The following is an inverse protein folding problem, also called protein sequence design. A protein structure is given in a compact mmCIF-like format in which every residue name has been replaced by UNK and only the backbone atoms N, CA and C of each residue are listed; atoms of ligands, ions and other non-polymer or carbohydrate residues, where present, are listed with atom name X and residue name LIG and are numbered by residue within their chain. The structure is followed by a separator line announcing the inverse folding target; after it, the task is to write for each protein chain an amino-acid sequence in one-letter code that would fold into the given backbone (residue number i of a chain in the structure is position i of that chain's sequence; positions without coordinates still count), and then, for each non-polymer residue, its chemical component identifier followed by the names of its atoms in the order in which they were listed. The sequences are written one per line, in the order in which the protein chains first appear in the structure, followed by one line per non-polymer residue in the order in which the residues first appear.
data_IF_638592216688
#
_entry.id   IF_638592216688
#
_cell.length_a   1.000
_cell.length_b   1.000
_cell.length_c   1.000
_cell.angle_alpha   90.00
_cell.angle_beta   90.00
_cell.angle_gamma   90.00
#
_symmetry.space_group_name_H-M   'P 1'
#
loop_
_entity.id
_entity.type
_entity.pdbx_description
1 polymer ?
#
# COMPACT_ATOMS: atom_id res chain seq x y z
N UNK A 1 7.46 -61.94 14.06
CA UNK A 1 6.87 -62.94 12.82
C UNK A 1 5.95 -62.62 12.54
N UNK A 2 5.27 -62.46 11.27
CA UNK A 2 6.15 -62.34 10.24
C UNK A 2 4.49 -63.45 9.18
N UNK A 3 4.27 -62.68 7.94
CA UNK A 3 3.35 -62.92 6.97
C UNK A 3 2.41 -63.54 7.17
N UNK A 4 0.53 -63.65 6.00
CA UNK A 4 0.72 -62.60 5.18
C UNK A 4 -0.34 -62.30 4.87
N UNK A 5 -0.88 -61.60 3.74
CA UNK A 5 -2.22 -61.66 2.79
C UNK A 5 -3.51 -60.86 3.48
N UNK A 6 -3.57 -59.63 2.17
CA UNK A 6 -4.84 -58.87 2.14
C UNK A 6 -4.85 -58.32 0.53
N UNK A 7 -4.73 -59.39 -0.19
CA UNK A 7 -5.77 -59.46 -1.55
C UNK A 7 -5.54 -57.24 -2.41
N UNK A 8 -4.87 -57.20 -3.71
CA UNK A 8 -5.06 -56.65 -4.26
C UNK A 8 -6.10 -56.23 -4.88
N UNK A 9 -7.28 -55.13 -4.58
CA UNK A 9 -8.03 -54.43 -5.30
C UNK A 9 -7.33 -53.53 -6.81
N UNK A 10 -7.54 -54.21 -7.85
CA UNK A 10 -7.15 -53.41 -9.03
C UNK A 10 -8.26 -52.30 -8.99
N UNK A 11 -7.92 -51.29 -8.91
CA UNK A 11 -9.06 -49.91 -9.59
C UNK A 11 -8.37 -50.23 -11.30
N UNK A 12 -9.51 -50.58 -11.78
CA UNK A 12 -9.54 -49.84 -13.50
C UNK A 12 -9.39 -48.28 -13.25
N UNK A 13 -8.23 -48.11 -14.14
CA UNK A 13 -8.28 -46.67 -15.11
C UNK A 13 -9.13 -46.39 -16.09
N UNK A 14 -10.07 -45.18 -16.35
CA UNK A 14 -11.03 -45.07 -17.48
C UNK A 14 -9.88 -44.28 -18.28
N UNK A 15 -9.42 -44.92 -19.18
CA UNK A 15 -8.59 -43.84 -20.33
C UNK A 15 -9.65 -42.95 -20.38
N UNK A 16 -9.36 -41.80 -20.57
CA UNK A 16 -9.82 -40.14 -21.05
C UNK A 16 -9.04 -39.99 -21.64
N UNK A 17 -9.45 -39.92 -23.59
CA UNK A 17 -8.31 -39.65 -24.28
C UNK A 17 -9.40 -38.07 -24.34
N UNK A 18 -7.61 -37.03 -23.70
CA UNK A 18 -8.52 -35.80 -24.11
C UNK A 18 -8.12 -35.29 -25.80
N UNK A 19 -9.28 -35.14 -26.67
CA UNK A 19 -8.91 -34.73 -27.87
C UNK A 19 -8.57 -33.09 -27.92
N UNK A 20 -7.28 -33.08 -28.53
CA UNK A 20 -6.82 -31.52 -28.52
C UNK A 20 -7.23 -30.32 -29.11
N UNK A 21 -8.09 -29.87 -29.05
CA UNK A 21 -8.61 -28.47 -30.12
C UNK A 21 -7.48 -27.64 -30.51
N UNK A 22 -7.39 -27.71 -31.63
CA UNK A 22 -5.92 -26.79 -32.90
C UNK A 22 -6.32 -25.40 -32.14
N UNK A 23 -5.03 -24.68 -31.69
CA UNK A 23 -4.62 -23.40 -31.05
C UNK A 23 -5.40 -22.37 -32.06
N UNK A 24 -6.55 -21.94 -32.17
CA UNK A 24 -6.68 -20.85 -32.80
C UNK A 24 -5.34 -19.84 -32.62
N UNK A 25 -5.01 -19.22 -33.38
CA UNK A 25 -3.85 -18.18 -33.96
C UNK A 25 -4.12 -16.79 -33.43
N UNK A 26 -3.84 -16.44 -32.28
CA UNK A 26 -3.87 -15.97 -32.05
C UNK A 26 -2.84 -14.57 -32.63
N UNK A 27 -3.14 -13.38 -33.51
CA UNK A 27 -2.67 -12.69 -34.33
C UNK A 27 -2.16 -11.70 -33.07
N UNK A 28 -0.74 -11.29 -33.17
CA UNK A 28 0.46 -10.77 -32.19
C UNK A 28 -0.09 -9.02 -33.46
N UNK A 29 -0.61 -8.60 -31.87
CA UNK A 29 -0.65 -6.90 -32.94
C UNK A 29 0.34 -6.20 -32.19
N UNK A 30 0.93 -5.60 -33.69
CA UNK A 30 2.10 -4.74 -34.05
C UNK A 30 2.05 -3.64 -33.27
N UNK A 31 2.62 -3.45 -32.22
CA UNK A 31 2.55 -1.48 -31.73
C UNK A 31 3.00 -1.13 -32.90
N UNK A 32 2.04 -0.30 -33.39
CA UNK A 32 2.71 1.41 -34.45
C UNK A 32 2.43 2.40 -33.47
N UNK A 33 3.32 3.20 -34.49
CA UNK A 33 3.44 5.35 -34.11
C UNK A 33 2.24 5.47 -34.67
N UNK A 34 1.58 6.89 -34.12
CA UNK A 34 0.72 7.45 -34.82
C UNK A 34 1.08 8.17 -35.98
N UNK A 35 -0.03 8.42 -37.00
CA UNK A 35 0.26 9.42 -38.12
C UNK A 35 -1.15 9.08 -38.89
N UNK A 36 -2.36 9.71 -38.30
CA UNK A 36 -3.20 10.15 -39.66
C UNK A 36 -3.82 9.48 -40.47
N UNK A 37 -5.33 8.83 -40.74
CA UNK A 37 -6.17 9.75 -41.37
C UNK A 37 -7.68 9.19 -40.82
N UNK A 38 -9.11 9.87 -41.97
CA UNK A 38 -10.05 9.98 -41.25
C UNK A 38 -10.82 9.30 -42.11
N UNK A 39 -12.46 9.54 -41.56
CA UNK A 39 -13.58 9.08 -42.25
C UNK A 39 -14.37 7.45 -42.17
N UNK A 40 -15.64 7.98 -41.63
CA UNK A 40 -16.95 7.69 -41.96
C UNK A 40 -17.56 6.24 -42.16
N UNK A 41 -18.75 6.64 -40.98
CA UNK A 41 -20.30 6.13 -40.98
C UNK A 41 -20.85 4.41 -41.08
N UNK A 42 -21.81 4.46 -40.03
CA UNK A 42 -22.75 4.36 -39.44
C UNK A 42 -23.42 2.84 -40.30
N UNK A 43 -23.83 1.74 -39.94
CA UNK A 43 -25.26 1.15 -39.56
C UNK A 43 -25.53 0.29 -38.54
N UNK A 44 -26.70 0.12 -38.43
CA UNK A 44 -27.58 0.04 -37.05
C UNK A 44 -28.06 -1.81 -37.21
N UNK A 45 -28.53 -2.20 -36.10
CA UNK A 45 -29.28 -3.64 -35.13
C UNK A 45 -28.96 -5.15 -35.61
N UNK A 46 -28.98 -5.43 -34.92
CA UNK A 46 -30.34 -6.34 -34.60
C UNK A 46 -30.19 -7.21 -32.89
N UNK A 47 -31.07 -6.80 -32.04
CA UNK A 47 -31.04 -7.92 -31.07
C UNK A 47 -31.58 -9.06 -30.90
N UNK A 48 -31.07 -10.24 -30.68
CA UNK A 48 -32.00 -11.64 -30.42
C UNK A 48 -31.80 -11.76 -28.66
N UNK A 49 -32.37 -11.42 -28.00
CA UNK A 49 -33.05 -12.80 -27.13
C UNK A 49 -32.99 -13.68 -27.11
N UNK A 50 -32.28 -14.99 -26.00
CA UNK A 50 -32.93 -15.81 -26.12
C UNK A 50 -33.09 -16.51 -24.16
N UNK A 51 -34.04 -16.60 -24.24
CA UNK A 51 -34.27 -17.00 -22.23
C UNK A 51 -33.75 -18.27 -22.36
N UNK A 52 -33.16 -18.51 -21.51
CA UNK A 52 -33.01 -19.86 -20.94
C UNK A 52 -33.12 -19.15 -19.34
N UNK A 53 -34.06 -20.29 -18.73
CA UNK A 53 -34.47 -20.15 -17.17
C UNK A 53 -33.97 -21.07 -16.59
N UNK A 54 -33.37 -20.91 -15.61
CA UNK A 54 -32.21 -21.69 -14.21
C UNK A 54 -32.98 -20.99 -13.33
N UNK A 55 -33.64 -21.72 -12.37
CA UNK A 55 -34.23 -21.11 -10.97
C UNK A 55 -32.90 -21.16 -9.69
N UNK A 56 -32.30 -20.10 -9.33
CA UNK A 56 -31.86 -19.65 -8.33
C UNK A 56 -32.20 -18.58 -6.84
N UNK A 57 -32.26 -19.17 -5.77
CA UNK A 57 -33.00 -18.39 -4.74
C UNK A 57 -32.60 -16.43 -4.66
N UNK A 58 -33.56 -15.52 -5.03
CA UNK A 58 -33.48 -14.49 -4.82
C UNK A 58 -32.80 -13.83 -3.57
N UNK A 59 -31.71 -13.51 -3.99
CA UNK A 59 -30.89 -12.80 -2.97
C UNK A 59 -31.42 -11.77 -2.45
N UNK A 60 -31.66 -10.83 -0.93
CA UNK A 60 -32.74 -9.97 -0.49
C UNK A 60 -31.91 -8.92 -0.81
N UNK A 61 -31.18 -8.78 -0.99
CA UNK A 61 -30.41 -7.30 -0.62
C UNK A 61 -30.15 -6.56 -2.47
N UNK A 62 -30.88 -5.48 -3.02
CA UNK A 62 -30.58 -5.36 -4.29
C UNK A 62 -29.24 -4.98 -4.11
N UNK A 63 -28.48 -5.64 -4.60
CA UNK A 63 -26.95 -4.86 -5.21
C UNK A 63 -27.20 -4.32 -6.18
N UNK A 64 -26.65 -3.19 -6.48
CA UNK A 64 -27.06 -2.95 -7.95
C UNK A 64 -26.32 -3.56 -9.13
N UNK A 65 -27.35 -3.72 -9.93
CA UNK A 65 -26.95 -4.60 -11.47
C UNK A 65 -25.70 -3.80 -12.01
N UNK A 66 -25.62 -2.60 -11.96
CA UNK A 66 -24.61 -2.37 -12.69
C UNK A 66 -23.33 -2.36 -12.00
N UNK A 67 -23.02 -3.00 -11.05
CA UNK A 67 -22.07 -3.57 -10.58
C UNK A 67 -21.11 -4.67 -11.37
N UNK A 68 -22.39 -5.78 -11.35
CA UNK A 68 -22.19 -7.08 -12.16
C UNK A 68 -21.24 -6.99 -14.12
N UNK A 69 -21.72 -5.42 -14.59
CA UNK A 69 -21.23 -5.43 -15.97
C UNK A 69 -19.98 -4.86 -16.24
N UNK A 70 -19.43 -4.45 -14.40
CA UNK A 70 -17.99 -3.74 -14.60
C UNK A 70 -17.10 -4.71 -15.37
N UNK A 71 -16.15 -4.59 -16.01
CA UNK A 71 -14.59 -5.53 -16.91
C UNK A 71 -14.26 -6.20 -15.29
N UNK A 72 -14.08 -7.35 -15.59
CA UNK A 72 -13.38 -7.96 -14.46
C UNK A 72 -11.82 -8.33 -15.09
N UNK A 73 -10.36 -8.23 -14.07
CA UNK A 73 -9.12 -8.97 -14.90
C UNK A 73 -9.34 -10.42 -15.11
N UNK A 74 -9.15 -11.03 -16.05
CA UNK A 74 -9.33 -12.53 -16.30
C UNK A 74 -8.25 -13.25 -15.53
N UNK A 75 -7.46 -13.28 -14.30
CA UNK A 75 -6.89 -13.90 -13.58
C UNK A 75 -6.52 -15.05 -13.83
N UNK A 76 -5.56 -15.93 -14.70
CA UNK A 76 -4.79 -17.06 -14.96
C UNK A 76 -3.71 -17.45 -13.49
N UNK A 77 -3.89 -19.04 -12.60
CA UNK A 77 -3.60 -19.38 -11.90
C UNK A 77 -2.43 -20.31 -12.01
N UNK A 78 -1.10 -20.69 -12.22
CA UNK A 78 -0.57 -22.09 -12.70
C UNK A 78 0.40 -22.33 -11.51
N UNK A 79 0.76 -23.07 -11.33
CA UNK A 79 1.99 -23.68 -10.13
C UNK A 79 3.27 -22.78 -10.62
N UNK A 80 3.56 -22.25 -9.28
CA UNK A 80 5.03 -21.46 -9.31
C UNK A 80 6.17 -22.35 -9.46
N UNK A 81 6.96 -22.48 -10.46
CA UNK A 81 8.01 -23.53 -10.51
C UNK A 81 9.26 -22.62 -11.50
N UNK A 82 10.63 -23.55 -11.22
CA UNK A 82 11.86 -22.63 -11.69
C UNK A 82 12.02 -21.40 -11.60
N UNK A 83 12.17 -20.46 -12.88
CA UNK A 83 12.67 -18.90 -12.16
C UNK A 83 11.41 -17.69 -12.07
N UNK A 84 9.80 -18.73 -12.48
CA UNK A 84 8.89 -17.84 -11.85
C UNK A 84 8.73 -17.86 -10.05
N UNK A 85 9.21 -19.01 -9.60
CA UNK A 85 8.97 -19.14 -8.19
C UNK A 85 10.18 -18.41 -7.72
N UNK A 86 11.55 -18.63 -8.40
CA UNK A 86 12.70 -17.64 -7.45
C UNK A 86 12.61 -16.23 -7.80
N UNK A 87 11.91 -15.58 -8.88
CA UNK A 87 11.53 -13.99 -9.48
C UNK A 87 10.34 -13.38 -8.63
N UNK A 88 9.34 -14.17 -7.94
CA UNK A 88 7.94 -13.65 -7.12
C UNK A 88 8.44 -14.09 -5.58
N UNK A 89 8.68 -12.42 -4.78
CA UNK A 89 9.23 -12.54 -3.61
C UNK A 89 8.63 -12.98 -2.53
N UNK A 90 7.22 -13.07 -2.70
CA UNK A 90 6.12 -13.69 -1.66
C UNK A 90 7.13 -15.30 -1.62
N UNK A 91 6.92 -15.87 -2.49
CA UNK A 91 7.42 -17.05 -2.47
C UNK A 91 9.06 -17.62 -2.34
N UNK A 92 9.98 -16.50 -2.94
CA UNK A 92 11.03 -17.19 -3.29
C UNK A 92 11.78 -17.31 -1.53
N UNK A 93 12.42 -18.41 -1.54
CA UNK A 93 13.41 -18.66 -0.31
C UNK A 93 15.24 -18.43 -0.27
N UNK A 94 15.31 -17.91 -1.85
CA UNK A 94 16.59 -17.79 -2.09
C UNK A 94 17.17 -19.12 -1.58
N UNK A 95 18.17 -19.07 -0.76
CA UNK A 95 19.25 -20.63 -0.58
C UNK A 95 18.52 -21.24 0.69
N UNK A 96 17.52 -20.86 1.22
CA UNK A 96 16.81 -22.04 2.03
C UNK A 96 15.82 -22.84 1.48
N UNK A 97 15.45 -22.65 0.36
CA UNK A 97 14.58 -23.81 -0.58
C UNK A 97 15.74 -25.39 0.08
N UNK A 98 14.90 -26.28 0.57
CA UNK A 98 14.91 -27.53 0.53
C UNK A 98 15.48 -28.33 -0.51
N UNK A 99 16.11 -29.19 -0.46
CA UNK A 99 16.49 -30.26 -1.47
C UNK A 99 15.22 -30.82 -2.10
N UNK A 100 13.97 -31.16 -1.31
CA UNK A 100 13.24 -31.32 -1.70
C UNK A 100 12.29 -30.63 -2.27
N UNK A 101 12.42 -29.28 -2.10
CA UNK A 101 11.51 -28.42 -2.75
C UNK A 101 12.02 -28.08 -4.15
N UNK A 102 14.05 -28.22 -3.64
CA UNK A 102 14.37 -27.93 -5.63
C UNK A 102 14.25 -28.93 -6.52
N UNK A 103 13.65 -30.18 -6.01
CA UNK A 103 13.57 -31.44 -6.86
C UNK A 103 12.12 -30.89 -7.31
N UNK A 104 11.44 -30.79 -6.34
CA UNK A 104 9.29 -31.08 -6.92
C UNK A 104 9.51 -29.59 -7.68
N UNK A 105 10.10 -28.25 -7.38
CA UNK A 105 9.54 -27.39 -8.08
C UNK A 105 10.35 -26.77 -9.08
N UNK A 106 11.18 -27.96 -9.48
CA UNK A 106 12.48 -27.46 -10.82
C UNK A 106 13.60 -26.73 -10.30
N UNK A 107 14.06 -26.45 -9.78
CA UNK A 107 15.17 -25.24 -8.82
C UNK A 107 16.63 -26.17 -8.52
N UNK A 108 16.52 -27.37 -8.82
CA UNK A 108 17.72 -28.08 -8.90
C UNK A 108 18.70 -27.16 -9.98
N UNK A 109 19.83 -27.71 -9.62
CA UNK A 109 21.23 -26.81 -10.98
C UNK A 109 21.02 -25.21 -11.45
N UNK A 110 19.70 -24.71 -10.21
CA UNK A 110 19.25 -23.11 -10.86
C UNK A 110 19.90 -22.16 -9.59
N UNK A 111 19.79 -23.24 -8.53
CA UNK A 111 20.78 -22.63 -6.96
C UNK A 111 21.66 -23.44 -6.65
N UNK A 112 22.78 -22.67 -5.99
CA UNK A 112 24.64 -23.58 -5.64
C UNK A 112 23.73 -24.70 -4.19
N UNK A 113 24.40 -25.44 -4.76
CA UNK A 113 24.12 -27.04 -3.63
C UNK A 113 23.82 -26.57 -2.46
N UNK A 114 24.28 -25.56 -1.58
CA UNK A 114 24.34 -25.19 0.05
C UNK A 114 23.10 -24.87 -0.38
N UNK A 115 22.38 -25.56 1.29
CA UNK A 115 20.65 -25.09 1.87
C UNK A 115 21.35 -24.34 2.59
N UNK A 116 20.56 -22.88 2.71
CA UNK A 116 21.37 -22.07 3.89
C UNK A 116 20.07 -21.72 4.86
N UNK A 117 19.91 -21.76 5.90
CA UNK A 117 18.70 -21.11 7.10
C UNK A 117 18.12 -19.87 6.42
N UNK A 118 16.96 -19.54 6.85
CA UNK A 118 16.65 -17.96 6.92
C UNK A 118 17.36 -17.68 8.40
N UNK A 119 17.92 -18.05 9.67
CA UNK A 119 18.66 -17.18 10.52
C UNK A 119 19.90 -16.98 9.68
N UNK A 120 20.91 -17.82 8.83
CA UNK A 120 22.27 -17.51 8.32
C UNK A 120 22.04 -16.69 7.28
N UNK A 121 21.25 -16.89 6.55
CA UNK A 121 20.98 -15.56 5.46
C UNK A 121 20.35 -14.06 6.09
N UNK A 122 19.66 -14.33 7.08
CA UNK A 122 19.25 -12.30 8.00
C UNK A 122 20.99 -12.23 8.67
N UNK A 123 21.71 -12.91 9.32
CA UNK A 123 23.31 -12.82 9.62
C UNK A 123 23.84 -12.29 8.45
N UNK A 124 24.09 -13.11 7.49
CA UNK A 124 24.92 -12.10 6.12
C UNK A 124 24.38 -11.23 5.48
N UNK A 125 23.28 -10.94 5.59
CA UNK A 125 22.48 -9.51 5.13
C UNK A 125 22.88 -8.33 5.98
N UNK A 126 22.61 -8.38 7.38
CA UNK A 126 23.25 -7.69 8.09
C UNK A 126 24.55 -7.12 8.00
N UNK A 127 25.10 -8.29 7.94
CA UNK A 127 27.13 -8.14 8.20
C UNK A 127 27.46 -7.32 6.80
N UNK A 128 26.94 -7.21 5.68
CA UNK A 128 26.71 -6.72 4.10
C UNK A 128 26.08 -5.33 4.54
N UNK A 129 24.91 -5.10 5.35
CA UNK A 129 24.26 -3.68 5.90
C UNK A 129 25.25 -3.05 6.55
N UNK A 130 25.76 -3.25 7.29
CA UNK A 130 26.86 -2.50 7.72
C UNK A 130 27.98 -2.29 7.42
N UNK A 131 28.45 -2.88 6.33
CA UNK A 131 29.64 -2.34 5.60
C UNK A 131 29.15 -0.70 4.88
N UNK A 132 27.67 -1.02 4.37
CA UNK A 132 27.44 0.17 3.58
C UNK A 132 27.38 1.42 4.67
N UNK A 133 28.15 2.80 3.91
CA UNK A 133 28.70 3.79 4.37
C UNK A 133 27.66 4.87 4.63
N UNK A 134 27.05 4.53 3.65
CA UNK A 134 25.82 6.27 3.64
C UNK A 134 24.31 5.40 3.36
N UNK A 135 23.55 5.86 4.94
CA UNK A 135 22.21 5.50 4.76
C UNK A 135 21.11 5.03 3.88
N UNK A 136 21.51 5.73 2.86
CA UNK A 136 20.65 5.94 1.73
C UNK A 136 20.72 4.21 0.62
N UNK A 137 22.14 4.08 0.76
CA UNK A 137 23.08 2.78 0.40
C UNK A 137 22.46 1.37 1.08
N UNK A 138 22.05 1.32 2.52
CA UNK A 138 21.08 0.51 3.24
C UNK A 138 19.63 0.28 2.98
N UNK A 139 19.08 1.48 2.47
CA UNK A 139 17.76 1.95 2.25
C UNK A 139 17.25 1.12 1.28
N UNK A 140 18.41 1.46 -0.18
CA UNK A 140 17.77 0.86 -1.34
C UNK A 140 18.66 -0.51 -1.58
N UNK A 141 19.55 -1.06 -0.87
CA UNK A 141 19.94 -3.02 -0.54
C UNK A 141 18.36 -3.51 0.24
N UNK A 142 17.96 -2.38 1.26
CA UNK A 142 16.73 -3.14 1.76
C UNK A 142 15.41 -3.10 1.12
N UNK A 143 15.33 -2.25 -0.01
CA UNK A 143 14.35 -2.21 -0.89
C UNK A 143 14.31 -2.78 -1.92
N UNK A 144 15.64 -3.41 -2.57
CA UNK A 144 15.99 -4.78 -3.33
C UNK A 144 15.73 -5.80 -2.40
N UNK A 145 15.91 -6.17 -1.07
CA UNK A 145 15.63 -7.11 -0.42
C UNK A 145 13.98 -7.67 -0.17
N UNK A 146 13.49 -6.32 0.18
CA UNK A 146 11.53 -7.21 0.13
C UNK A 146 11.22 -7.05 -1.41
N UNK A 147 11.74 -6.52 -2.39
CA UNK A 147 11.88 -6.69 -3.34
C UNK A 147 11.84 -8.51 -4.39
N UNK A 148 12.66 -9.25 -3.53
CA UNK A 148 13.10 -10.37 -3.58
C UNK A 148 12.61 -12.13 -2.80
N UNK A 149 12.40 -11.19 -1.91
CA UNK A 149 12.48 -12.28 -0.55
C UNK A 149 11.88 -11.54 0.23
N UNK A 150 10.39 -11.58 0.45
CA UNK A 150 9.76 -10.46 1.27
C UNK A 150 9.74 -11.12 2.69
N UNK A 151 9.80 -12.32 2.47
CA UNK A 151 9.72 -13.31 3.96
C UNK A 151 11.07 -12.92 4.86
N UNK A 152 12.14 -13.05 4.19
CA UNK A 152 13.31 -12.57 4.59
C UNK A 152 13.57 -10.81 5.26
N UNK A 153 12.78 -9.85 4.09
CA UNK A 153 13.18 -8.95 4.71
C UNK A 153 12.48 -8.51 5.76
N UNK A 154 11.33 -8.96 6.15
CA UNK A 154 10.51 -9.15 7.13
C UNK A 154 11.06 -9.70 8.40
N UNK A 155 11.76 -10.65 8.49
CA UNK A 155 12.34 -11.49 9.72
C UNK A 155 13.71 -10.31 9.54
N UNK A 156 14.60 -10.29 8.76
CA UNK A 156 15.57 -8.87 9.19
C UNK A 156 15.34 -7.86 9.75
N UNK A 157 14.31 -7.13 9.42
CA UNK A 157 13.63 -6.07 10.03
C UNK A 157 12.95 -6.19 11.46
N UNK A 158 12.11 -7.43 11.40
CA UNK A 158 11.42 -7.83 13.25
C UNK A 158 13.06 -8.46 14.14
N UNK A 159 13.74 -9.20 13.44
CA UNK A 159 14.83 -9.46 14.19
C UNK A 159 15.80 -8.07 14.83
N UNK A 160 15.80 -7.07 14.37
CA UNK A 160 17.08 -6.21 14.48
C UNK A 160 16.02 -4.53 14.17
N UNK A 161 15.25 -4.29 14.66
CA UNK A 161 14.34 -3.09 14.42
C UNK A 161 14.76 -2.05 14.72
N UNK A 162 15.55 -2.11 16.52
CA UNK A 162 16.49 -0.68 16.73
C UNK A 162 17.32 -0.41 15.54
N UNK A 163 18.18 -1.38 14.67
CA UNK A 163 19.03 -0.74 13.80
C UNK A 163 18.47 -0.65 12.77
N UNK A 164 17.57 -0.96 12.04
CA UNK A 164 16.51 -0.80 11.31
C UNK A 164 16.13 0.16 10.57
N UNK A 165 15.36 0.56 11.71
CA UNK A 165 13.80 1.55 11.85
C UNK A 165 13.94 2.95 11.14
N UNK A 166 15.70 3.16 11.62
CA UNK A 166 15.90 5.08 11.01
C UNK A 166 16.58 5.00 9.31
N UNK A 167 16.87 2.87 9.07
CA UNK A 167 17.23 2.99 7.38
C UNK A 167 15.71 2.76 6.36
N UNK A 168 15.18 1.56 7.07
CA UNK A 168 13.51 1.91 6.32
C UNK A 168 13.09 2.78 6.56
N UNK A 169 12.88 3.94 7.63
CA UNK A 169 11.83 4.54 7.62
C UNK A 169 12.92 5.62 8.05
N UNK A 170 12.26 6.57 9.18
CA UNK A 170 12.94 8.33 9.36
C UNK A 170 14.03 8.47 9.95
N UNK A 171 15.30 8.93 10.07
CA UNK A 171 14.73 9.92 9.17
C UNK A 171 15.30 9.69 7.15
N UNK A 172 15.50 8.10 6.95
CA UNK A 172 16.32 7.86 5.71
C UNK A 172 15.64 7.84 4.70
N UNK A 173 13.96 7.51 5.01
CA UNK A 173 13.14 7.40 3.79
C UNK A 173 13.20 8.78 3.00
N UNK A 174 12.99 9.99 4.05
CA UNK A 174 13.18 11.05 3.14
C UNK A 174 13.65 11.12 2.70
N UNK A 175 15.32 11.54 3.10
CA UNK A 175 16.31 11.55 1.93
C UNK A 175 16.00 10.71 0.77
N UNK A 176 15.46 9.47 0.89
CA UNK A 176 14.74 8.48 -0.55
C UNK A 176 13.83 9.29 -1.11
N UNK A 177 12.70 9.48 -0.61
CA UNK A 177 11.77 10.54 -1.32
C UNK A 177 12.42 11.74 -1.49
N UNK A 178 13.16 12.48 -1.69
CA UNK A 178 13.75 13.71 -2.14
C UNK A 178 14.81 12.77 -3.68
N UNK A 179 15.42 11.92 -3.28
CA UNK A 179 16.25 11.01 -4.57
C UNK A 179 15.22 9.64 -5.35
N UNK A 180 13.95 9.58 -4.86
CA UNK A 180 13.24 8.80 -5.72
C UNK A 180 13.38 8.24 -7.34
N UNK A 181 13.12 9.30 -7.95
CA UNK A 181 13.93 9.14 -9.09
C UNK A 181 14.69 8.27 -9.75
N UNK A 182 15.91 9.15 -9.08
CA UNK A 182 17.53 8.94 -9.34
C UNK A 182 17.55 7.36 -8.87
N UNK A 183 16.97 6.78 -7.76
CA UNK A 183 17.18 5.78 -6.63
C UNK A 183 16.11 4.62 -7.48
N UNK A 184 15.12 4.93 -8.29
CA UNK A 184 14.16 4.34 -8.94
C UNK A 184 15.00 2.80 -9.41
N UNK A 185 14.00 1.47 -9.23
CA UNK A 185 14.78 0.55 -9.68
C UNK A 185 13.92 -0.53 -9.99
N UNK A 186 12.78 -1.02 -8.80
CA UNK A 186 11.98 -1.97 -9.00
C UNK A 186 10.43 -1.52 -8.37
N UNK A 187 9.82 -1.04 -8.79
CA UNK A 187 7.95 -0.50 -8.55
C UNK A 187 7.26 -0.99 -7.24
N UNK A 188 7.57 -0.24 -7.09
CA UNK A 188 6.79 -0.75 -5.53
C UNK A 188 5.26 0.12 -5.03
N UNK A 189 4.19 -0.10 -4.87
CA UNK A 189 3.04 0.11 -4.86
C UNK A 189 2.09 0.81 -6.08
N UNK A 190 1.26 1.45 -6.08
CA UNK A 190 0.33 1.81 -7.03
C UNK A 190 0.36 3.18 -7.16
N UNK A 191 0.31 3.60 -8.65
CA UNK A 191 0.39 5.44 -9.04
C UNK A 191 -0.97 5.39 -9.47
N UNK A 192 -1.84 6.76 -8.82
CA UNK A 192 -2.82 7.48 -9.67
C UNK A 192 -2.72 8.28 -9.65
N UNK A 193 -2.93 9.33 -11.19
CA UNK A 193 -2.99 10.61 -12.04
C UNK A 193 -3.67 11.17 -12.36
N UNK A 194 -3.83 12.21 -13.06
CA UNK A 194 -4.60 13.30 -12.66
C UNK A 194 -5.38 12.72 -14.52
N UNK A 195 -4.23 11.85 -15.36
CA UNK A 195 -4.55 11.21 -16.33
C UNK A 195 -5.36 10.07 -16.25
N UNK A 196 -5.70 9.78 -15.11
CA UNK A 196 -6.06 8.23 -15.00
C UNK A 196 -7.77 8.87 -14.29
N UNK A 197 -7.92 10.17 -14.65
CA UNK A 197 -9.25 10.91 -14.02
C UNK A 197 -10.63 9.71 -15.33
N UNK A 198 -11.94 9.12 -14.70
CA UNK A 198 -12.36 8.63 -15.18
C UNK A 198 -12.55 6.90 -15.38
N UNK A 199 -11.03 6.41 -14.75
CA UNK A 199 -10.36 5.48 -15.26
C UNK A 199 -9.71 4.59 -13.86
N UNK A 200 -9.87 5.30 -12.79
CA UNK A 200 -9.01 4.51 -11.06
C UNK A 200 -9.73 3.33 -11.24
N UNK A 201 -10.83 3.44 -11.24
CA UNK A 201 -11.15 1.67 -10.91
C UNK A 201 -10.36 0.64 -11.72
N UNK A 202 -10.10 0.87 -13.19
CA UNK A 202 -9.44 0.17 -13.84
C UNK A 202 -7.41 -0.18 -13.40
N UNK A 203 -7.47 1.32 -12.87
CA UNK A 203 -5.57 1.24 -12.18
C UNK A 203 -5.54 0.35 -10.75
N UNK A 204 -6.48 0.32 -10.18
CA UNK A 204 -6.99 -0.45 -9.11
C UNK A 204 -6.74 -1.55 -9.41
N UNK A 205 -8.04 -2.24 -10.30
CA UNK A 205 -7.75 -3.47 -11.07
C UNK A 205 -6.55 -4.05 -11.44
N UNK A 206 -5.20 -3.55 -11.77
CA UNK A 206 -4.15 -3.61 -11.96
C UNK A 206 -3.52 -4.43 -10.82
N UNK A 207 -3.86 -3.88 -9.81
CA UNK A 207 -3.00 -4.53 -8.41
C UNK A 207 -3.23 -6.62 -8.43
N UNK A 208 -2.08 -6.82 -7.93
CA UNK A 208 -2.45 -8.58 -8.36
C UNK A 208 -3.18 -8.98 -7.18
N UNK A 209 -3.22 -8.38 -5.62
CA UNK A 209 -3.63 -8.71 -4.81
C UNK A 209 -4.74 -8.32 -4.60
N UNK A 210 -6.21 -9.28 -4.41
CA UNK A 210 -7.34 -8.80 -4.42
C UNK A 210 -8.08 -8.39 -2.82
N UNK A 211 -7.42 -9.35 -2.09
CA UNK A 211 -8.14 -8.93 -0.36
C UNK A 211 -6.96 -7.91 0.45
N UNK A 212 -6.97 -6.68 -0.37
CA UNK A 212 -6.53 -5.61 0.54
C UNK A 212 -7.75 -5.22 2.06
N UNK A 213 -6.59 -5.13 2.55
CA UNK A 213 -7.23 -4.14 3.88
C UNK A 213 -6.51 -3.36 4.34
N UNK A 214 -5.71 -2.95 4.25
CA UNK A 214 -4.73 -1.12 4.37
C UNK A 214 -3.97 -0.50 3.60
N UNK A 215 -4.68 0.30 3.07
CA UNK A 215 -4.12 1.68 1.93
C UNK A 215 -3.77 2.46 3.08
N UNK A 216 -2.20 2.55 2.64
CA UNK A 216 -1.29 4.05 2.87
C UNK A 216 -1.78 5.14 1.45
N UNK A 217 -1.97 6.39 1.56
CA UNK A 217 -2.14 6.70 0.21
C UNK A 217 -1.56 8.47 1.05
N UNK A 218 -0.52 9.24 0.05
CA UNK A 218 -0.34 10.38 0.14
C UNK A 218 -0.61 11.31 -1.61
N UNK A 219 -0.89 12.20 -1.38
CA UNK A 219 -0.29 12.88 -2.44
C UNK A 219 0.92 13.65 -2.92
N UNK A 220 1.23 13.89 -1.43
CA UNK A 220 3.47 14.14 -1.67
C UNK A 220 3.45 15.50 -1.15
N UNK A 221 2.31 15.88 -1.07
CA UNK A 221 1.99 17.38 -0.79
C UNK A 221 3.22 18.31 0.70
N UNK A 222 2.88 17.27 1.25
CA UNK A 222 3.57 17.38 2.70
C UNK A 222 4.48 16.32 3.11
N UNK A 223 5.69 15.86 2.58
CA UNK A 223 6.59 14.84 3.37
C UNK A 223 7.21 14.76 3.90
N UNK A 224 6.93 14.89 5.30
CA UNK A 224 7.47 14.90 6.58
C UNK A 224 8.00 16.68 6.90
N UNK A 225 9.17 17.41 6.85
CA UNK A 225 9.45 18.54 7.41
C UNK A 225 10.67 19.15 5.23
N UNK A 226 10.22 18.03 4.50
CA UNK A 226 10.89 18.18 3.55
C UNK A 226 10.00 18.98 2.05
N UNK A 227 8.69 19.39 2.40
CA UNK A 227 8.19 19.43 1.77
C UNK A 227 6.81 18.68 0.83
N UNK A 228 6.95 19.55 -0.26
CA UNK A 228 5.93 18.71 -1.79
C UNK A 228 7.25 18.22 -3.03
N UNK A 229 7.10 16.71 -2.58
CA UNK A 229 8.55 16.17 -3.49
C UNK A 229 7.02 14.94 -4.39
N UNK A 230 5.87 15.35 -4.53
CA UNK A 230 4.96 15.03 -5.78
C UNK A 230 5.02 13.36 -5.64
N UNK A 231 5.27 12.50 -6.84
CA UNK A 231 5.18 11.54 -7.20
C UNK A 231 5.99 10.95 -5.94
N UNK A 232 6.81 11.50 -5.79
CA UNK A 232 8.73 10.68 -5.21
C UNK A 232 7.63 10.84 -3.79
N UNK A 233 7.02 10.98 -3.06
CA UNK A 233 6.37 10.80 -2.08
C UNK A 233 6.21 8.92 -1.55
N UNK A 234 6.09 8.19 -2.29
CA UNK A 234 5.97 7.30 -2.51
C UNK A 234 6.32 6.30 -1.55
N UNK A 235 7.87 6.43 -1.13
CA UNK A 235 8.50 5.65 -0.49
C UNK A 235 8.30 5.89 0.87
N UNK A 236 6.94 7.19 1.40
CA UNK A 236 6.61 7.19 2.57
C UNK A 236 5.50 6.19 2.88
N UNK A 237 4.02 6.04 1.61
CA UNK A 237 3.46 4.96 1.94
C UNK A 237 4.01 3.35 2.13
N UNK A 238 4.98 2.80 1.48
CA UNK A 238 5.32 1.97 1.25
C UNK A 238 6.84 1.61 2.63
N UNK A 239 7.08 2.48 2.97
CA UNK A 239 8.17 2.35 4.51
C UNK A 239 6.37 1.94 5.63
N UNK A 240 5.63 3.12 5.68
CA UNK A 240 4.55 2.80 6.35
C UNK A 240 4.14 0.97 6.39
N UNK A 241 3.25 1.20 5.50
CA UNK A 241 3.33 -0.60 5.45
C UNK A 241 4.15 -1.54 5.56
N UNK A 242 5.48 -1.13 5.36
CA UNK A 242 6.30 -2.57 5.76
C UNK A 242 6.39 -1.85 7.43
N UNK A 243 6.44 -1.15 8.32
CA UNK A 243 5.55 -1.05 9.40
C UNK A 243 4.42 -1.87 10.16
N UNK A 244 3.30 -1.67 9.47
CA UNK A 244 2.18 -2.23 9.43
C UNK A 244 2.64 -3.87 10.13
N UNK A 245 3.31 -3.94 8.77
CA UNK A 245 3.35 -6.17 8.59
C UNK A 245 4.30 -5.69 9.58
N UNK A 246 6.04 -5.07 9.94
CA UNK A 246 6.48 -5.99 10.81
C UNK A 246 6.38 -5.66 12.41
N UNK A 247 5.68 -4.28 12.92
CA UNK A 247 5.39 -3.80 14.02
C UNK A 247 4.07 -4.41 14.19
N UNK A 248 2.69 -4.44 13.20
CA UNK A 248 1.47 -4.73 13.52
C UNK A 248 1.10 -5.99 13.24
N UNK A 249 2.27 -6.85 12.63
CA UNK A 249 1.75 -8.14 11.77
C UNK A 249 0.66 -8.43 11.32
N UNK A 250 0.34 -7.26 10.21
CA UNK A 250 -0.34 -7.43 8.98
C UNK A 250 0.02 -8.30 8.00
N UNK A 251 -0.62 -8.46 7.44
CA UNK A 251 -0.29 -9.48 6.13
C UNK A 251 0.52 -8.43 5.07
N UNK A 252 1.51 -8.32 4.50
CA UNK A 252 2.20 -7.72 3.35
C UNK A 252 1.32 -7.58 1.79
N UNK A 253 0.63 -9.26 1.77
CA UNK A 253 -0.70 -9.28 0.64
C UNK A 253 -1.69 -8.41 0.39
N UNK A 254 -1.83 -8.09 1.78
CA UNK A 254 -3.30 -6.76 2.50
C UNK A 254 -2.87 -5.97 2.34
N UNK A 255 -1.91 -5.35 1.69
CA UNK A 255 -1.20 -4.05 2.31
C UNK A 255 -1.61 -3.58 0.97
N UNK A 256 -1.58 -1.81 0.42
CA UNK A 256 -1.16 -1.68 -0.80
C UNK A 256 -0.94 0.24 -0.54
N UNK A 257 0.10 0.29 -0.85
CA UNK A 257 0.69 1.80 -0.96
C UNK A 257 0.36 2.60 -2.09
N UNK A 258 -0.50 3.48 -2.19
CA UNK A 258 -0.44 4.64 -2.89
C UNK A 258 0.11 5.37 -3.04
N UNK A 259 -0.05 6.49 -4.25
CA UNK A 259 0.25 7.60 -4.88
C UNK A 259 -0.22 8.33 -5.27
N UNK A 260 -1.13 9.48 -4.52
CA UNK A 260 -1.86 10.32 -6.16
C UNK A 260 -1.04 11.51 -6.62
N UNK A 261 -0.68 11.38 -7.96
CA UNK A 261 0.26 12.16 -8.54
C UNK A 261 -0.89 13.27 -9.51
N UNK A 262 -1.01 14.80 -8.63
CA UNK A 262 -1.87 15.65 -8.92
C UNK A 262 -0.36 16.62 -9.70
N UNK A 263 0.32 16.40 -9.97
CA UNK A 263 1.54 17.45 -10.24
C UNK A 263 2.29 17.53 -8.87
N UNK A 264 2.97 18.39 -8.69
CA UNK A 264 4.51 19.10 -7.50
C UNK A 264 4.59 20.70 -8.07
N UNK A 265 4.75 21.43 -6.86
CA UNK A 265 4.94 22.88 -6.91
C UNK A 265 6.59 22.80 -6.67
N UNK A 266 7.30 21.71 -6.54
CA UNK A 266 8.45 21.83 -6.76
C UNK A 266 9.31 21.92 -7.52
N UNK A 267 9.71 23.18 -7.99
CA UNK A 267 10.60 23.03 -8.94
C UNK A 267 11.83 22.70 -9.54
N UNK A 268 12.52 22.30 -8.74
CA UNK A 268 13.62 21.63 -8.05
C UNK A 268 13.06 20.22 -9.04
N UNK A 269 12.06 19.60 -8.53
CA UNK A 269 11.53 17.93 -9.26
C UNK A 269 11.21 18.87 -10.96
N UNK A 270 10.41 19.74 -11.01
CA UNK A 270 10.16 19.49 -12.55
C UNK A 270 10.67 20.18 -12.88
N UNK A 271 12.36 20.24 -12.79
CA UNK A 271 13.17 20.51 -13.86
C UNK A 271 14.04 19.73 -13.86
N UNK A 272 14.29 18.42 -13.01
CA UNK A 272 15.00 16.95 -12.57
C UNK A 272 14.42 16.00 -13.57
N UNK A 273 15.47 15.71 -14.59
CA UNK A 273 15.56 14.56 -15.83
C UNK A 273 14.78 13.61 -14.88
N UNK A 274 15.11 13.06 -13.73
CA UNK A 274 14.77 11.81 -13.38
C UNK A 274 13.77 12.29 -12.91
N UNK A 275 13.15 12.54 -12.32
CA UNK A 275 11.67 12.93 -11.67
C UNK A 275 10.29 12.12 -12.54
N UNK A 276 9.71 11.46 -11.78
CA UNK A 276 9.04 10.49 -12.22
C UNK A 276 7.39 10.70 -12.23
N UNK A 277 6.77 11.86 -11.72
CA UNK A 277 5.91 11.82 -11.68
C UNK A 277 5.53 12.98 -13.05
N UNK A 278 4.03 13.61 -13.06
CA UNK A 278 3.41 14.32 -14.07
C UNK A 278 4.45 15.78 -14.07
N UNK A 279 5.01 16.32 -15.01
CA UNK A 279 5.94 17.61 -15.09
C UNK A 279 5.09 19.04 -15.29
N UNK A 280 4.18 19.06 -14.08
CA UNK A 280 3.21 19.98 -14.30
C UNK A 280 2.86 20.68 -12.52
N UNK A 281 2.70 21.62 -12.45
CA UNK A 281 1.87 22.07 -11.05
C UNK A 281 0.69 21.43 -10.64
N UNK A 282 0.68 21.48 -9.54
CA UNK A 282 -0.37 20.81 -8.61
C UNK A 282 -1.66 21.14 -9.32
N UNK A 283 -2.44 20.03 -9.52
CA UNK A 283 -3.90 20.83 -9.94
C UNK A 283 -4.76 21.01 -8.34
N UNK A 284 -5.32 21.92 -8.16
CA UNK A 284 -6.19 22.60 -7.20
C UNK A 284 -7.48 22.64 -7.29
N UNK A 285 -8.58 22.69 -6.51
CA UNK A 285 -10.22 22.82 -6.53
C UNK A 285 -10.81 22.14 -7.25
N UNK A 286 -11.53 22.16 -7.66
CA UNK A 286 -12.54 20.95 -8.29
C UNK A 286 -11.92 19.46 -8.86
N UNK A 287 -10.70 20.46 -9.99
CA UNK A 287 -9.91 19.08 -10.18
C UNK A 287 -9.32 17.69 -9.54
N UNK A 288 -9.10 18.62 -8.36
CA UNK A 288 -8.03 17.76 -7.14
C UNK A 288 -9.13 16.86 -6.70
N UNK A 289 -10.37 17.12 -6.18
CA UNK A 289 -11.09 17.15 -5.46
C UNK A 289 -12.14 15.51 -6.27
N UNK A 290 -12.29 16.43 -7.50
CA UNK A 290 -12.96 14.91 -8.64
C UNK A 290 -12.18 13.64 -8.46
N UNK A 291 -11.11 14.05 -8.75
CA UNK A 291 -9.77 12.95 -8.88
C UNK A 291 -10.13 11.97 -7.53
N UNK A 292 -9.91 12.72 -6.02
CA UNK A 292 -9.82 12.24 -4.69
C UNK A 292 -11.34 11.58 -4.66
N UNK A 293 -12.65 12.41 -5.09
CA UNK A 293 -13.73 11.17 -4.78
C UNK A 293 -13.95 10.10 -5.85
N UNK A 294 -13.85 9.92 -7.04
CA UNK A 294 -12.95 9.40 -7.57
C UNK A 294 -12.24 8.15 -7.34
N UNK A 295 -11.31 8.43 -6.64
CA UNK A 295 -10.47 7.34 -5.94
C UNK A 295 -10.78 6.76 -4.59
N UNK A 296 -12.14 7.67 -4.04
CA UNK A 296 -12.29 6.86 -2.64
C UNK A 296 -13.70 6.21 -3.34
N UNK A 297 -14.43 6.35 -4.29
CA UNK A 297 -15.80 5.77 -4.27
C UNK A 297 -15.28 4.28 -4.93
N UNK A 298 -13.84 4.09 -6.22
CA UNK A 298 -13.50 3.25 -6.33
C UNK A 298 -12.44 2.13 -5.71
N UNK A 299 -11.83 2.64 -4.37
CA UNK A 299 -11.39 2.10 -3.06
C UNK A 299 -12.52 1.46 -2.53
N UNK A 300 -13.80 2.13 -2.16
CA UNK A 300 -14.56 1.35 -1.88
C UNK A 300 -15.54 0.13 -2.49
N UNK A 301 -15.19 0.53 -3.74
CA UNK A 301 -16.25 -0.75 -4.59
C UNK A 301 -15.61 -1.81 -5.27
N UNK A 302 -14.34 -1.52 -4.96
CA UNK A 302 -13.40 -2.79 -5.24
C UNK A 302 -13.00 -3.82 -4.09
N UNK A 303 -12.74 -2.60 -3.01
CA UNK A 303 -12.10 -3.87 -1.88
C UNK A 303 -13.00 -3.47 -0.81
N UNK A 304 -14.43 -3.48 -0.44
CA UNK A 304 -15.38 -2.98 0.17
C UNK A 304 -15.85 -2.19 1.26
N UNK A 305 -16.32 -1.77 1.88
CA UNK A 305 -16.49 -1.07 3.33
C UNK A 305 -15.76 -1.03 4.89
N UNK A 306 -14.80 -2.05 4.33
CA UNK A 306 -13.91 -2.76 5.55
C UNK A 306 -12.60 -2.19 5.00
N UNK A 307 -11.93 -1.59 4.19
CA UNK A 307 -10.41 -1.62 3.98
C UNK A 307 -10.47 -0.32 4.74
N UNK A 308 -9.33 -0.27 5.38
CA UNK A 308 -9.10 0.97 6.26
C UNK A 308 -7.95 1.69 5.12
N UNK A 309 -8.23 3.05 5.21
CA UNK A 309 -7.47 4.14 4.44
C UNK A 309 -7.04 5.03 5.34
N UNK A 310 -5.58 5.32 5.67
CA UNK A 310 -4.76 6.01 6.35
C UNK A 310 -4.17 7.13 5.02
N UNK A 311 -4.50 8.20 5.14
CA UNK A 311 -4.12 9.29 4.66
C UNK A 311 -2.80 10.20 5.31
N UNK A 312 -2.01 9.70 4.22
CA UNK A 312 -0.42 10.47 5.24
C UNK A 312 0.11 11.65 4.14
N UNK A 313 0.78 12.28 4.96
CA UNK A 313 2.19 14.07 4.36
C UNK A 313 1.31 14.50 3.27
N UNK A 314 -0.24 14.59 3.72
CA UNK A 314 -1.10 15.66 3.13
C UNK A 314 -0.98 17.22 3.61
N UNK A 315 -0.94 18.00 2.88
CA UNK A 315 -1.24 19.82 3.30
C UNK A 315 -1.92 19.55 4.16
N UNK A 316 -2.09 20.50 4.94
CA UNK A 316 -3.00 21.06 5.91
C UNK A 316 -4.18 20.88 5.55
N UNK A 317 -4.55 21.47 5.07
CA UNK A 317 -6.02 22.09 4.56
C UNK A 317 -6.37 20.87 3.60
N UNK A 318 -5.55 20.16 3.27
CA UNK A 318 -6.34 18.81 2.38
C UNK A 318 -6.11 17.76 3.46
N UNK A 319 -5.25 17.77 4.53
CA UNK A 319 -5.25 16.47 5.51
C UNK A 319 -6.72 16.93 6.36
N UNK A 320 -7.00 18.21 6.92
CA UNK A 320 -8.51 18.28 7.56
C UNK A 320 -9.95 17.98 6.41
N UNK A 321 -9.98 18.74 5.47
CA UNK A 321 -10.99 18.25 4.49
C UNK A 321 -11.26 16.90 4.39
N UNK A 322 -10.00 15.97 3.35
CA UNK A 322 -10.15 15.01 3.66
C UNK A 322 -10.74 14.23 4.58
N UNK A 323 -10.34 14.40 6.08
CA UNK A 323 -10.47 13.70 7.08
C UNK A 323 -12.42 13.93 7.61
N UNK A 324 -11.99 15.17 7.61
CA UNK A 324 -13.90 15.47 7.74
C UNK A 324 -14.87 15.19 6.44
N UNK A 325 -14.62 15.12 5.63
CA UNK A 325 -15.86 14.42 4.10
C UNK A 325 -15.54 13.33 4.81
N UNK A 326 -14.75 12.29 4.26
CA UNK A 326 -14.35 10.77 4.30
C UNK A 326 -14.26 10.04 5.79
N UNK A 327 -14.60 10.68 6.45
CA UNK A 327 -14.71 10.04 8.36
C UNK A 327 -16.14 9.65 8.59
N UNK A 328 -17.14 10.20 7.80
CA UNK A 328 -18.67 10.10 7.43
C UNK A 328 -18.72 8.48 6.89
N UNK A 329 -17.93 8.46 6.06
CA UNK A 329 -18.66 7.27 4.56
C UNK A 329 -17.28 6.00 4.40
N UNK A 330 -16.36 5.86 4.87
CA UNK A 330 -15.04 5.66 4.97
C UNK A 330 -14.89 5.01 5.93
N UNK A 331 -14.12 4.27 5.73
CA UNK A 331 -12.81 3.58 7.46
C UNK A 331 -11.23 4.35 6.84
N UNK A 332 -11.45 5.36 7.79
CA UNK A 332 -10.49 6.62 7.18
C UNK A 332 -9.54 6.72 8.26
N UNK A 333 -8.22 6.98 8.60
CA UNK A 333 -7.72 7.14 9.51
C UNK A 333 -6.11 8.07 9.02
N UNK A 334 -5.76 9.27 10.15
CA UNK A 334 -5.08 10.25 9.18
C UNK A 334 -3.42 10.45 10.09
N UNK A 335 -2.43 9.55 9.83
CA UNK A 335 -1.52 9.76 11.34
C UNK A 335 -0.97 10.71 11.67
N UNK A 336 -0.83 11.43 10.85
CA UNK A 336 -0.12 13.23 11.43
C UNK A 336 -0.99 14.29 12.09
N UNK A 337 -2.12 14.01 12.05
CA UNK A 337 -3.39 14.31 13.02
C UNK A 337 -3.80 13.17 14.01
N UNK A 338 -3.81 12.04 13.84
CA UNK A 338 -4.47 11.67 15.28
C UNK A 338 -3.45 10.40 15.67
N UNK A 339 -2.55 9.97 14.46
CA UNK A 339 -1.79 9.16 15.52
C UNK A 339 -0.57 10.18 16.14
N UNK A 340 -0.46 10.93 15.69
CA UNK A 340 0.62 11.80 16.22
C UNK A 340 -0.20 12.50 17.75
N UNK A 341 -1.74 12.83 17.83
CA UNK A 341 -2.11 13.13 18.70
C UNK A 341 -1.90 12.05 19.53
N UNK A 342 -2.73 10.74 19.49
CA UNK A 342 -2.18 9.30 20.33
C UNK A 342 -1.08 9.55 21.28
N UNK A 343 0.22 9.43 20.48
CA UNK A 343 1.26 8.73 21.10
C UNK A 343 1.94 9.87 21.91
N UNK A 344 1.29 11.45 21.75
CA UNK A 344 1.73 12.46 22.92
C UNK A 344 1.07 12.68 23.68
N UNK A 345 -0.59 11.82 23.68
CA UNK A 345 -1.10 11.95 24.60
C UNK A 345 -0.51 11.10 25.85
N UNK A 346 -0.26 9.70 25.43
CA UNK A 346 0.10 8.55 25.71
C UNK A 346 1.71 8.91 26.59
N UNK A 347 2.73 9.69 25.88
CA UNK A 347 3.74 10.42 26.10
C UNK A 347 3.56 11.12 27.62
N UNK A 348 2.27 12.39 27.72
CA UNK A 348 1.95 13.22 28.49
C UNK A 348 1.53 12.04 29.57
N UNK A 349 0.37 11.09 29.66
CA UNK A 349 0.02 10.25 30.23
C UNK A 349 0.98 8.97 30.94
N UNK A 350 2.17 9.12 30.76
CA UNK A 350 3.28 8.11 31.12
C UNK A 350 3.85 9.02 31.69
N UNK A 351 4.28 10.43 31.50
CA UNK A 351 4.94 11.42 32.50
C UNK A 351 4.20 11.69 33.88
N UNK A 352 2.96 11.88 33.53
CA UNK A 352 2.28 12.06 34.89
C UNK A 352 1.78 11.02 35.93
N UNK A 353 1.94 9.90 35.29
CA UNK A 353 2.55 8.76 36.18
C UNK A 353 3.91 8.79 37.12
N UNK A 354 4.62 9.53 36.71
CA UNK A 354 5.85 9.41 37.32
C UNK A 354 5.93 10.85 38.08
N UNK A 355 5.54 11.77 37.89
CA UNK A 355 5.67 13.37 38.19
C UNK A 355 4.07 13.75 39.43
N UNK A 356 3.44 12.70 39.31
CA UNK A 356 1.81 13.29 39.34
C UNK A 356 1.46 14.19 38.94
N UNK A 357 -0.19 14.64 39.62
CA UNK A 357 -1.20 15.45 38.64
C UNK A 357 -1.73 14.91 37.77
N UNK A 358 -2.57 15.94 37.37
CA UNK A 358 -3.72 15.28 36.44
C UNK A 358 -3.65 16.42 34.91
N UNK A 359 -3.64 16.05 33.99
CA UNK A 359 -4.08 16.71 32.86
C UNK A 359 -4.87 18.55 32.94
N UNK A 360 -5.63 18.08 33.71
CA UNK A 360 -6.53 19.56 33.69
C UNK A 360 -6.53 20.30 34.50
N UNK A 361 -4.98 20.00 35.60
CA UNK A 361 -3.53 21.09 36.28
C UNK A 361 -2.70 21.30 35.35
N UNK A 362 -2.77 20.93 34.20
CA UNK A 362 -1.36 21.91 33.47
C UNK A 362 -1.64 22.77 32.56
N UNK A 363 -0.85 23.86 32.03
CA UNK A 363 -1.09 24.73 31.25
C UNK A 363 -0.34 24.29 30.01
N UNK A 364 -0.69 23.50 28.92
CA UNK A 364 -0.23 23.48 27.20
C UNK A 364 0.03 24.81 26.38
N UNK A 365 1.73 24.49 26.04
CA UNK A 365 1.73 25.68 24.83
C UNK A 365 2.17 25.08 24.10
N UNK A 366 2.40 25.30 22.88
CA UNK A 366 2.32 24.61 21.09
C UNK A 366 3.04 25.64 20.29
N UNK A 367 4.03 24.80 20.48
CA UNK A 367 5.42 25.91 18.98
C UNK A 367 4.62 24.93 17.34
N UNK A 368 3.82 25.72 16.45
CA UNK A 368 3.15 25.65 15.76
C UNK A 368 1.57 24.90 15.66
N UNK A 369 1.12 25.15 14.96
CA UNK A 369 -0.53 25.29 14.76
C UNK A 369 -1.04 24.52 13.39
N UNK A 370 -0.21 23.47 13.12
CA UNK A 370 -0.68 22.82 12.00
C UNK A 370 -1.69 21.22 12.34
N UNK A 371 -1.31 20.74 11.80
CA UNK A 371 -1.95 19.53 11.65
C UNK A 371 -1.66 18.22 12.76
N UNK A 372 -0.13 18.05 13.59
CA UNK A 372 -0.53 17.01 14.31
C UNK A 372 -0.47 18.37 15.82
N UNK A 373 -0.21 19.87 15.57
CA UNK A 373 -0.56 21.06 16.84
C UNK A 373 -1.65 20.57 17.68
N UNK A 374 -2.79 21.19 16.38
CA UNK A 374 -3.87 20.37 16.45
C UNK A 374 -5.15 19.64 16.81
N UNK A 375 -4.46 18.45 16.22
CA UNK A 375 -4.76 17.00 16.87
C UNK A 375 -4.44 16.32 17.81
N UNK A 376 -2.74 16.86 18.58
CA UNK A 376 -3.05 16.78 19.74
C UNK A 376 -3.85 17.47 21.07
N UNK A 377 -3.78 19.17 20.53
CA UNK A 377 -4.44 19.71 21.38
C UNK A 377 -5.82 19.28 21.68
N UNK A 378 -6.80 19.06 20.61
CA UNK A 378 -7.84 18.57 20.60
C UNK A 378 -8.24 17.21 21.48
N UNK A 379 -7.31 16.45 21.11
CA UNK A 379 -7.20 14.93 22.04
C UNK A 379 -6.58 14.54 23.19
N UNK A 380 -6.23 15.92 23.95
CA UNK A 380 -5.80 16.49 25.46
C UNK A 380 -7.12 16.89 25.76
N UNK A 381 -7.70 17.83 25.16
CA UNK A 381 -8.86 18.44 25.54
C UNK A 381 -9.91 17.61 25.45
N UNK A 382 -9.80 16.50 24.87
CA UNK A 382 -11.13 15.14 24.50
C UNK A 382 -11.03 14.44 26.02
N UNK A 383 -9.25 14.23 26.27
CA UNK A 383 -8.99 13.26 27.47
C UNK A 383 -9.59 14.40 28.69
N UNK A 384 -9.16 15.29 28.62
CA UNK A 384 -9.92 15.87 30.19
C UNK A 384 -10.84 16.27 30.17
N UNK A 385 -11.97 16.45 29.30
CA UNK A 385 -13.14 16.12 29.71
C UNK A 385 -13.76 15.03 30.14
N UNK A 386 -13.35 13.61 29.34
CA UNK A 386 -14.01 12.12 30.05
C UNK A 386 -13.73 11.78 31.49
N UNK A 387 -11.90 12.64 32.14
CA UNK A 387 -11.75 12.95 33.23
C UNK A 387 -12.85 13.52 33.89
N UNK A 388 -13.00 14.39 33.94
CA UNK A 388 -14.16 15.55 34.33
C UNK A 388 -15.54 14.91 34.43
N UNK A 389 -16.08 13.94 33.64
CA UNK A 389 -17.66 13.70 33.21
C UNK A 389 -18.22 14.89 32.61
N UNK A 390 -17.25 16.41 32.20
CA UNK A 390 -17.69 17.06 31.62
C UNK A 390 -18.73 16.83 30.27
N UNK A 391 -19.73 16.88 29.94
CA UNK A 391 -20.87 16.82 28.56
C UNK A 391 -20.77 18.06 27.66
N UNK A 392 -19.89 19.06 27.79
CA UNK A 392 -19.56 20.31 26.90
C UNK A 392 -18.19 21.11 27.05
N UNK A 393 -17.40 20.73 26.11
CA UNK A 393 -16.16 20.84 26.10
C UNK A 393 -15.33 21.45 25.64
N UNK A 394 -15.84 22.18 24.18
CA UNK A 394 -14.92 22.81 23.04
C UNK A 394 -14.51 24.07 23.32
N UNK A 395 -15.21 24.95 23.92
CA UNK A 395 -14.80 26.22 25.58
C UNK A 395 -13.94 26.15 26.21
N UNK A 396 -14.15 24.96 27.14
CA UNK A 396 -13.69 25.12 28.29
C UNK A 396 -12.27 24.71 28.72
N UNK A 397 -11.54 23.55 27.56
CA UNK A 397 -10.50 22.95 27.65
C UNK A 397 -9.51 24.28 26.91
N UNK A 398 -10.07 24.85 25.74
CA UNK A 398 -9.23 25.56 24.84
C UNK A 398 -8.59 26.63 25.83
N UNK A 399 -9.19 27.12 27.03
CA UNK A 399 -8.51 27.78 28.35
C UNK A 399 -6.96 27.84 28.35
N UNK A 400 -6.81 26.38 28.61
CA UNK A 400 -5.42 25.59 28.73
C UNK A 400 -4.38 25.74 27.33
N UNK A 401 -4.46 26.18 26.46
CA UNK A 401 -3.91 26.08 25.11
C UNK A 401 -3.44 27.56 24.57
N UNK A 402 -2.02 27.91 24.39
CA UNK A 402 -1.70 28.93 23.95
C UNK A 402 -0.98 28.28 22.48
N UNK A 403 -0.71 29.07 21.78
CA UNK A 403 -0.11 28.57 20.44
C UNK A 403 1.04 30.19 19.94
N UNK A 404 2.02 29.55 19.50
CA UNK A 404 2.98 30.57 18.41
C UNK A 404 3.23 30.04 17.33
N UNK A 405 2.93 30.83 16.38
CA UNK A 405 2.93 30.62 14.70
C UNK A 405 4.25 31.20 14.32
N UNK A 406 4.49 30.52 13.01
CA UNK A 406 5.50 31.62 12.67
C UNK A 406 4.58 32.47 11.99
N UNK A 407 5.08 33.84 11.73
CA UNK A 407 4.10 34.43 10.86
C UNK A 407 5.13 35.10 9.70
#
# INVERSE_FOLDING_TARGET
DGCTSCLEVRRRAAAVTVRAAQPKRVEAVAMESAAETAEAEKEVAAEKEVAAAGGGVEDKYGEDRATEELPVTPWAFSVASGYTLLRDPHHNKGLAFTERERDAHYLRGLLPPGVVSQDLQVKKIMHNLRQYKVPLQRYVAMMDLQERNERLFYKLLIDNVEELLPVVYTPTVGEACQKYGSIFRRPQGLYVSLRDKGKVIDVLRNWPERNIQVIVVTDGERILGLGDLGCQGMGIPVGKLSLYTALGGVRPSACLPITIDVGTNNEQLLNDEFYIGLRQRRATGEEYHELMEEFMDAVKQIYGEKVLIQFEDFANHNAFDLLAKYSKSHLVFNDDIQGTASVVLAGLLSSLKVVGGTLAEHTYLFLGAGEAGTGIAELIALEISKQRQMLQLKSAARRFFWWIRRV
#
